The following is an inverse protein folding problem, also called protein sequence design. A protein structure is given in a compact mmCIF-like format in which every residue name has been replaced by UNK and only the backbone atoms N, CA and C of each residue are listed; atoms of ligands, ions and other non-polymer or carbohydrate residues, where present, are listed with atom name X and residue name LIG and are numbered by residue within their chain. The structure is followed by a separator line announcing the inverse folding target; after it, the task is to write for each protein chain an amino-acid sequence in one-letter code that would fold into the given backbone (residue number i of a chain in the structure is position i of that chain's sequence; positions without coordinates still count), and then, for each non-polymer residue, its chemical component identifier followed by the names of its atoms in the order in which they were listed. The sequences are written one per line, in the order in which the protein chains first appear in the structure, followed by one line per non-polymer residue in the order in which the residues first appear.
data_IF_499798878469
#
_entry.id   IF_499798878469
#
_cell.length_a   1.000
_cell.length_b   1.000
_cell.length_c   1.000
_cell.angle_alpha   90.00
_cell.angle_beta   90.00
_cell.angle_gamma   90.00
#
_symmetry.space_group_name_H-M   'P 1'
#
loop_
_entity.id
_entity.type
_entity.pdbx_description
1 polymer ?
#
# COMPACT_ATOMS: atom_id res chain seq x y z
N UNK A 1 5.41 26.72 16.94
CA UNK A 1 4.47 25.54 17.22
C UNK A 1 5.09 24.29 17.59
N UNK A 2 5.29 23.55 18.35
CA UNK A 2 5.86 22.32 17.32
C UNK A 2 4.40 21.31 17.83
N UNK A 3 4.21 20.36 16.83
CA UNK A 3 2.98 19.45 16.69
C UNK A 3 3.34 18.24 18.18
N UNK A 4 1.98 17.80 18.53
CA UNK A 4 2.56 16.46 19.50
C UNK A 4 2.59 15.44 18.97
N UNK A 5 3.23 14.61 19.33
CA UNK A 5 3.17 12.89 18.78
C UNK A 5 2.92 12.18 19.92
N UNK A 6 2.15 11.53 19.46
CA UNK A 6 1.80 10.55 20.93
C UNK A 6 1.69 8.95 20.01
N UNK A 7 2.14 8.41 21.37
CA UNK A 7 2.21 6.61 20.64
C UNK A 7 1.00 6.24 20.65
N UNK A 8 0.30 5.33 19.80
CA UNK A 8 -0.93 5.13 19.90
C UNK A 8 -0.74 3.40 20.39
N UNK A 9 -0.02 2.86 19.26
CA UNK A 9 0.14 1.27 19.56
C UNK A 9 1.36 0.56 18.95
N UNK A 10 1.47 -0.44 19.36
CA UNK A 10 2.96 -1.08 18.42
C UNK A 10 2.76 -2.31 17.92
N UNK A 11 3.05 -2.91 17.01
CA UNK A 11 2.83 -4.18 16.26
C UNK A 11 4.28 -4.74 16.34
N UNK A 12 4.55 -5.86 16.57
CA UNK A 12 5.75 -6.32 16.84
C UNK A 12 6.43 -7.26 15.94
N UNK A 13 5.76 -6.91 14.34
CA UNK A 13 6.69 -7.75 13.33
C UNK A 13 6.30 -6.53 11.80
N UNK A 14 6.94 -7.29 10.58
CA UNK A 14 6.36 -6.59 9.72
C UNK A 14 4.61 -6.11 9.94
N UNK A 15 4.51 -5.18 9.50
CA UNK A 15 3.07 -4.41 9.91
C UNK A 15 2.58 -3.92 8.23
N UNK A 16 1.40 -3.42 8.00
CA UNK A 16 0.53 -3.23 7.10
C UNK A 16 1.11 -2.03 6.14
N UNK A 17 1.60 -1.02 6.58
CA UNK A 17 1.43 0.52 6.72
C UNK A 17 3.14 0.29 5.84
N UNK A 18 3.78 -0.36 6.27
CA UNK A 18 5.08 -1.02 5.44
C UNK A 18 4.98 -1.44 4.26
N UNK A 19 4.18 -2.09 3.79
CA UNK A 19 4.04 -2.77 2.57
C UNK A 19 4.50 -1.94 0.99
N UNK A 20 4.50 -0.91 1.53
CA UNK A 20 4.83 -0.15 -0.03
C UNK A 20 7.15 0.04 -0.16
N UNK A 21 7.51 -0.47 1.27
CA UNK A 21 8.61 -0.43 1.09
C UNK A 21 8.92 -1.48 0.02
N UNK A 22 8.42 -2.78 -0.19
CA UNK A 22 9.15 -3.42 -1.31
C UNK A 22 8.91 -3.04 -2.58
N UNK A 23 8.07 -2.18 -3.26
CA UNK A 23 8.86 -1.19 -4.33
C UNK A 23 9.10 -0.16 -4.16
N UNK A 24 9.42 0.91 -2.99
CA UNK A 24 9.95 2.16 -2.66
C UNK A 24 11.13 2.17 -1.91
N UNK A 25 11.66 0.95 -1.52
CA UNK A 25 12.83 1.05 -0.45
C UNK A 25 14.23 0.21 -1.31
N UNK A 26 15.40 0.33 -1.32
CA UNK A 26 16.17 -0.47 -1.68
C UNK A 26 15.90 -2.15 -0.71
N UNK A 27 15.68 -1.95 0.55
CA UNK A 27 15.58 -2.97 1.34
C UNK A 27 14.02 -2.95 2.00
N UNK A 28 13.40 -4.04 1.67
CA UNK A 28 11.83 -4.00 2.42
C UNK A 28 11.65 -4.63 3.67
N UNK A 29 10.79 -3.85 4.83
CA UNK A 29 10.62 -4.54 5.77
C UNK A 29 10.69 -5.58 6.09
N UNK A 30 9.86 -6.71 5.29
CA UNK A 30 10.63 -8.15 5.22
C UNK A 30 11.69 -8.88 5.19
N UNK A 31 12.76 -8.32 4.05
CA UNK A 31 13.94 -8.18 3.94
C UNK A 31 14.77 -7.73 5.28
N UNK A 32 14.66 -6.82 5.63
CA UNK A 32 15.13 -6.29 7.01
C UNK A 32 14.85 -7.10 7.78
N UNK A 33 13.52 -7.71 8.32
CA UNK A 33 13.01 -8.32 9.47
C UNK A 33 14.04 -9.98 9.36
N UNK A 34 13.94 -10.69 8.14
CA UNK A 34 14.48 -11.99 8.08
C UNK A 34 15.94 -11.66 8.21
N UNK A 35 16.84 -10.61 7.68
CA UNK A 35 18.51 -9.98 8.08
C UNK A 35 18.49 -9.94 9.51
N UNK A 36 17.65 -9.59 10.39
CA UNK A 36 18.05 -9.21 11.32
C UNK A 36 17.50 -10.62 12.81
N UNK A 37 16.65 -11.23 11.90
CA UNK A 37 16.28 -12.79 12.94
C UNK A 37 17.63 -13.76 12.66
N UNK A 38 18.27 -13.49 10.89
CA UNK A 38 18.87 -14.21 10.49
C UNK A 38 20.41 -13.73 11.48
N UNK A 39 20.50 -12.73 12.15
CA UNK A 39 22.13 -12.15 12.09
C UNK A 39 22.36 -11.42 11.09
N UNK A 40 22.41 -11.50 10.17
CA UNK A 40 22.88 -10.95 8.53
C UNK A 40 23.23 -9.61 8.23
N UNK A 41 24.11 -8.92 7.84
CA UNK A 41 24.23 -6.82 7.79
C UNK A 41 22.55 -6.76 7.04
N UNK A 42 22.14 -5.47 8.23
CA UNK A 42 21.14 -5.03 7.19
C UNK A 42 21.29 -3.70 6.23
N UNK A 43 20.06 -4.31 5.74
CA UNK A 43 20.18 -3.36 4.13
C UNK A 43 20.04 -1.80 4.31
N UNK A 44 19.97 -1.12 3.42
CA UNK A 44 19.81 0.25 2.95
C UNK A 44 18.42 0.12 3.16
N UNK A 45 17.60 0.82 3.71
CA UNK A 45 15.91 1.15 4.08
C UNK A 45 15.51 2.26 3.54
N UNK A 46 16.62 2.92 2.92
CA UNK A 46 16.13 4.26 2.24
C UNK A 46 15.55 4.32 0.85
N UNK A 47 14.36 5.18 0.43
CA UNK A 47 13.42 5.38 -0.57
C UNK A 47 14.54 5.51 -1.76
N UNK A 48 14.14 4.42 -2.77
CA UNK A 48 14.66 4.65 -4.07
C UNK A 48 13.86 5.47 -5.20
N UNK A 49 12.67 5.91 -4.55
CA UNK A 49 11.55 6.93 -5.45
C UNK A 49 11.21 8.00 -4.59
N UNK A 50 11.24 9.31 -5.18
CA UNK A 50 10.98 10.30 -4.40
C UNK A 50 9.40 10.46 -3.92
N UNK A 51 8.67 9.73 -4.36
CA UNK A 51 6.94 9.35 -3.49
C UNK A 51 7.21 7.92 -3.64
N UNK A 52 5.79 7.54 -2.85
CA UNK A 52 4.95 6.43 -2.65
C UNK A 52 3.91 6.52 -2.19
N UNK A 53 3.08 6.07 -2.69
CA UNK A 53 1.65 5.31 -1.90
C UNK A 53 0.67 4.08 -1.67
N UNK A 54 0.98 3.54 -1.31
CA UNK A 54 0.15 2.40 -0.78
C UNK A 54 -1.31 2.47 -0.23
N UNK A 55 -2.55 1.23 -0.42
CA UNK A 55 -3.50 1.70 -1.16
C UNK A 55 -4.08 0.22 -0.73
N UNK A 56 -4.91 -0.10 0.35
CA UNK A 56 -5.28 -1.52 0.85
C UNK A 56 -6.33 -1.99 -0.42
N UNK A 57 -6.54 -3.18 -1.15
CA UNK A 57 -7.79 -3.37 -1.70
C UNK A 57 -8.32 -4.71 -0.82
N UNK A 58 -9.71 -4.18 -0.25
CA UNK A 58 -10.30 -4.69 0.52
C UNK A 58 -11.44 -5.79 -0.43
N UNK A 59 -12.32 -6.69 0.41
CA UNK A 59 -12.69 -7.00 -0.15
C UNK A 59 -14.47 -6.70 -0.07
N UNK A 60 -15.24 -7.11 -0.80
CA UNK A 60 -16.86 -6.87 -0.90
C UNK A 60 -17.54 -7.43 0.12
N UNK A 61 -18.83 -7.37 0.51
CA UNK A 61 -19.92 -8.66 0.83
C UNK A 61 -20.20 -9.89 -0.33
N UNK A 62 -20.22 -11.00 -0.15
CA UNK A 62 -19.73 -12.17 -0.52
C UNK A 62 -20.95 -12.32 -1.20
N UNK A 63 -22.71 -11.08 -0.94
CA UNK A 63 -24.01 -11.35 -1.55
C UNK A 63 -23.84 -10.57 -2.80
N UNK A 64 -22.97 -9.96 -3.25
CA UNK A 64 -22.56 -9.77 -4.79
C UNK A 64 -21.72 -10.59 -5.26
N UNK A 65 -21.78 -11.86 -4.85
CA UNK A 65 -20.85 -12.66 -5.64
C UNK A 65 -19.86 -12.46 -6.48
N UNK A 66 -19.75 -11.12 -7.05
CA UNK A 66 -18.40 -10.59 -8.12
C UNK A 66 -17.02 -10.16 -7.48
N UNK A 67 -15.93 -10.62 -7.78
CA UNK A 67 -14.84 -10.19 -7.85
C UNK A 67 -14.90 -8.81 -9.18
N UNK A 68 -15.63 -8.70 -10.23
CA UNK A 68 -15.78 -7.73 -10.48
C UNK A 68 -15.34 -6.17 -10.51
N UNK A 69 -15.35 -5.79 -8.98
CA UNK A 69 -14.64 -4.03 -9.07
C UNK A 69 -13.36 -4.45 -8.70
N UNK A 70 -12.75 -5.61 -7.91
CA UNK A 70 -11.68 -5.62 -7.54
C UNK A 70 -10.84 -6.03 -9.14
N UNK A 71 -11.48 -6.46 -9.97
CA UNK A 71 -10.94 -6.66 -11.30
C UNK A 71 -10.94 -5.30 -11.80
N UNK A 72 -11.59 -4.72 -12.03
CA UNK A 72 -11.77 -3.35 -12.89
C UNK A 72 -10.99 -2.57 -12.15
N UNK A 73 -10.68 -2.46 -10.79
CA UNK A 73 -9.83 -1.70 -10.02
C UNK A 73 -8.27 -2.26 -10.45
N UNK A 74 -8.13 -3.59 -10.36
CA UNK A 74 -6.53 -3.94 -10.72
C UNK A 74 -6.42 -3.48 -12.42
N UNK A 75 -7.55 -3.82 -13.10
CA UNK A 75 -7.27 -3.71 -14.60
C UNK A 75 -6.84 -2.43 -14.68
N UNK A 76 -7.55 -0.88 -13.86
CA UNK A 76 -7.21 0.28 -14.42
C UNK A 76 -5.90 0.48 -13.44
N UNK A 77 -5.40 -0.03 -12.77
CA UNK A 77 -4.24 0.37 -11.57
C UNK A 77 -2.85 -0.55 -12.95
N UNK A 78 -3.07 -1.00 -13.40
CA UNK A 78 -2.14 -1.80 -14.27
C UNK A 78 -2.07 -0.75 -15.76
N UNK A 79 -2.77 -0.08 -16.02
CA UNK A 79 -1.88 0.95 -17.23
C UNK A 79 -1.93 2.48 -16.38
N UNK A 80 -1.60 2.88 -15.15
CA UNK A 80 -0.71 3.61 -14.38
C UNK A 80 0.60 3.08 -14.30
N UNK A 81 1.28 3.93 -14.53
CA UNK A 81 2.87 4.38 -14.47
C UNK A 81 3.18 4.07 -13.19
N UNK A 82 4.44 3.01 -12.89
CA UNK A 82 4.83 3.14 -11.38
C UNK A 82 4.16 2.53 -10.57
N UNK A 83 2.85 1.73 -10.81
CA UNK A 83 2.00 0.74 -10.17
C UNK A 83 2.42 -0.51 -9.97
N UNK A 84 1.99 -1.47 -8.59
CA UNK A 84 2.57 -2.53 -8.77
C UNK A 84 1.33 -3.12 -7.73
N UNK A 85 0.65 -4.37 -7.93
CA UNK A 85 -0.43 -5.07 -7.46
C UNK A 85 0.20 -5.80 -6.34
N UNK A 86 -0.14 -6.54 -5.41
CA UNK A 86 0.22 -7.35 -4.55
C UNK A 86 -1.25 -8.11 -4.18
N UNK A 87 -1.74 -9.49 -5.01
CA UNK A 87 -2.74 -9.83 -4.53
C UNK A 87 -2.80 -11.15 -4.12
N UNK A 88 -3.44 -11.38 -2.78
CA UNK A 88 -2.98 -12.59 -1.98
C UNK A 88 -3.30 -14.12 -1.42
N UNK A 89 -4.24 -13.58 -2.71
CA UNK A 89 -5.00 -15.15 -3.34
C UNK A 89 -5.90 -15.58 -2.40
N UNK A 90 -6.57 -14.67 -1.59
CA UNK A 90 -7.38 -15.25 -0.11
C UNK A 90 -8.91 -16.21 -0.93
N UNK A 91 -9.01 -17.50 -0.45
CA UNK A 91 -9.97 -18.14 -0.76
C UNK A 91 -11.83 -17.63 -0.86
N UNK A 92 -11.54 -16.94 0.23
CA UNK A 92 -13.00 -16.32 0.49
C UNK A 92 -13.19 -14.31 0.72
N UNK A 93 -13.80 -13.62 0.02
CA UNK A 93 -13.45 -12.85 -0.07
C UNK A 93 -14.74 -12.27 0.82
N UNK A 94 -14.60 -11.52 2.26
CA UNK A 94 -15.62 -10.94 3.31
C UNK A 94 -15.47 -9.34 3.27
N UNK A 95 -15.92 -8.64 3.04
CA UNK A 95 -16.47 -7.13 3.48
C UNK A 95 -15.40 -6.96 4.58
N UNK A 96 -14.51 -5.66 4.28
CA UNK A 96 -13.52 -5.42 4.64
C UNK A 96 -11.82 -5.99 5.01
N UNK A 97 -12.22 -7.49 4.99
CA UNK A 97 -11.19 -7.88 4.45
C UNK A 97 -10.23 -7.95 3.52
N UNK A 98 -8.93 -7.37 3.64
CA UNK A 98 -7.77 -7.46 3.01
C UNK A 98 -7.14 -8.46 1.87
N UNK A 99 -7.66 -7.84 0.91
CA UNK A 99 -7.77 -8.95 -0.12
C UNK A 99 -6.22 -8.89 -1.17
N UNK A 100 -5.38 -7.54 -1.05
CA UNK A 100 -4.49 -7.65 -1.35
C UNK A 100 -4.38 -5.66 -1.08
N UNK A 101 -2.89 -5.32 -1.76
CA UNK A 101 -2.27 -3.94 -1.86
C UNK A 101 -2.02 -3.35 -3.14
N UNK A 102 -1.84 -1.97 -3.61
CA UNK A 102 -1.39 -1.83 -4.55
C UNK A 102 -0.23 -0.25 -4.06
N UNK A 103 0.93 -0.58 -4.70
CA UNK A 103 1.94 0.72 -4.67
C UNK A 103 2.03 1.13 -5.51
N UNK A 104 1.88 2.94 -5.47
CA UNK A 104 2.05 3.82 -6.71
C UNK A 104 3.18 4.28 -6.03
N UNK A 105 4.51 4.70 -7.08
CA UNK A 105 5.27 5.38 -7.45
C UNK A 105 5.69 6.43 -8.48
N UNK A 106 6.37 7.59 -7.99
CA UNK A 106 6.29 8.98 -8.82
C UNK A 106 6.96 9.63 -8.25
N UNK A 107 7.95 10.85 -9.34
CA UNK A 107 8.31 11.82 -8.81
C UNK A 107 8.20 12.94 -7.69
N UNK A 108 6.47 12.91 -7.29
CA UNK A 108 6.21 13.43 -6.26
C UNK A 108 5.03 13.22 -5.30
N UNK A 109 4.54 13.61 -4.30
CA UNK A 109 3.25 13.07 -3.58
C UNK A 109 2.31 13.39 -4.52
N UNK A 110 2.33 14.65 -5.07
CA UNK A 110 1.22 15.30 -5.90
C UNK A 110 0.47 14.28 -7.09
N UNK A 111 2.00 14.00 -7.69
CA UNK A 111 1.78 12.84 -8.65
C UNK A 111 0.72 11.28 -8.27
N UNK A 112 1.70 10.83 -7.56
CA UNK A 112 0.94 9.96 -6.93
C UNK A 112 -0.57 9.65 -6.74
N UNK A 113 -0.30 11.07 -5.71
CA UNK A 113 -2.04 10.59 -5.34
C UNK A 113 -2.86 11.13 -6.49
N UNK A 114 -2.69 12.10 -7.74
CA UNK A 114 -3.55 12.27 -8.62
C UNK A 114 -3.80 10.94 -9.62
N UNK A 115 -2.84 9.98 -9.42
CA UNK A 115 -3.60 8.68 -9.90
C UNK A 115 -3.81 7.70 -8.79
N UNK A 116 -3.70 7.77 -7.47
CA UNK A 116 -4.93 7.13 -6.70
C UNK A 116 -5.96 7.92 -7.20
N UNK A 117 -6.35 9.39 -6.82
CA UNK A 117 -7.56 9.49 -6.82
C UNK A 117 -8.46 9.41 -8.29
N UNK A 118 -7.41 9.34 -9.43
CA UNK A 118 -7.86 8.59 -10.98
C UNK A 118 -8.18 7.26 -10.72
N UNK A 119 -7.74 6.37 -10.28
CA UNK A 119 -7.64 4.91 -9.82
C UNK A 119 -9.27 4.68 -8.92
N UNK A 120 -9.36 6.14 -7.96
CA UNK A 120 -10.47 5.57 -7.39
C UNK A 120 -11.60 6.35 -8.21
N UNK A 121 -11.39 6.82 -9.02
CA UNK A 121 -12.60 7.76 -9.14
C UNK A 121 -13.38 9.05 -8.84
N UNK A 122 -12.82 9.46 -7.88
CA UNK A 122 -12.60 10.23 -7.21
C UNK A 122 -12.77 11.99 -7.11
N UNK A 123 -13.73 12.30 -7.32
CA UNK A 123 -14.17 13.96 -7.51
C UNK A 123 -13.64 14.86 -6.72
N UNK A 124 -13.59 14.22 -5.28
CA UNK A 124 -13.46 15.16 -4.10
C UNK A 124 -12.55 14.55 -2.74
N UNK A 125 -12.09 15.15 -1.85
CA UNK A 125 -10.84 14.77 -1.15
C UNK A 125 -11.98 14.34 0.24
N UNK A 126 -11.69 12.60 0.31
CA UNK A 126 -12.44 12.26 1.37
C UNK A 126 -12.25 10.78 1.58
N UNK A 127 -11.66 10.12 2.63
CA UNK A 127 -11.51 8.86 3.12
C UNK A 127 -10.25 8.02 2.32
N UNK A 128 -9.62 8.77 2.67
CA UNK A 128 -7.39 7.87 2.55
C UNK A 128 -7.37 6.64 3.77
N UNK A 129 -8.78 6.44 4.13
CA UNK A 129 -8.32 5.58 5.71
C UNK A 129 -7.20 4.52 5.13
N UNK A 130 -7.23 3.64 3.70
CA UNK A 130 -6.72 3.38 3.39
C UNK A 130 -5.69 2.96 2.26
N UNK A 131 -4.74 4.39 2.65
CA UNK A 131 -4.20 4.77 2.06
C UNK A 131 -2.74 5.07 2.78
N UNK A 132 -1.89 5.04 2.63
CA UNK A 132 -0.75 5.52 3.23
C UNK A 132 0.56 6.20 2.32
N UNK A 133 0.62 7.13 2.34
CA UNK A 133 1.20 8.40 1.81
C UNK A 133 2.59 8.03 2.51
N UNK A 134 4.27 8.46 1.64
CA UNK A 134 5.46 8.10 1.99
C UNK A 134 5.80 9.41 1.12
N UNK A 135 7.13 9.93 1.69
CA UNK A 135 8.34 10.54 0.86
C UNK A 135 9.57 10.94 1.76
#
# INVERSE_FOLDING_TARGET
MGYLVLLNEVAPRPHNSGHHTIEACYTSQYEQHLRAILGLPLGDPSMKTPAAIMYNILGEDERLGSTWFIDQLMKKALDLPGVSIHWYDKPEMRKQRKMGHITILGPSKGIVKARLDSLLERKAPGHDADAVFVD
#
